data_IF_667383913444
#
_entry.id   IF_667383913444
#
_cell.length_a   1.000
_cell.length_b   1.000
_cell.length_c   1.000
_cell.angle_alpha   90.00
_cell.angle_beta   90.00
_cell.angle_gamma   90.00
#
_symmetry.space_group_name_H-M   'P 1'
#
loop_
_entity.id
_entity.type
_entity.pdbx_description
1 polymer ?
#
# COMPACT_ATOMS: atom_id res chain seq x y z
N UNK A 1 9.79 10.38 26.61
CA UNK A 1 10.49 10.25 25.40
C UNK A 1 10.30 11.10 24.30
N UNK A 2 11.14 11.89 23.68
CA UNK A 2 9.95 13.27 23.63
C UNK A 2 9.63 12.76 21.83
N UNK A 3 8.73 13.06 21.46
CA UNK A 3 7.89 13.15 20.50
C UNK A 3 8.25 14.42 20.03
N UNK A 4 9.61 14.33 19.14
CA UNK A 4 10.28 15.30 18.50
C UNK A 4 8.80 15.41 17.05
N UNK A 5 7.63 16.40 17.37
CA UNK A 5 6.82 16.49 16.89
C UNK A 5 7.22 16.80 15.19
N UNK A 6 7.46 15.40 14.43
CA UNK A 6 7.92 15.69 12.92
C UNK A 6 6.86 16.50 12.30
N UNK A 7 6.89 17.40 11.30
CA UNK A 7 5.88 17.85 10.61
C UNK A 7 5.19 17.13 9.33
N UNK A 8 4.39 17.04 8.77
CA UNK A 8 4.05 16.35 7.65
C UNK A 8 4.61 16.39 6.62
N UNK A 9 5.49 17.08 6.18
CA UNK A 9 6.73 17.46 5.40
C UNK A 9 7.98 16.49 5.57
N UNK A 10 8.53 17.16 6.68
CA UNK A 10 9.79 15.57 7.02
C UNK A 10 9.07 14.27 6.99
N UNK A 11 7.93 13.77 7.64
CA UNK A 11 6.96 12.36 7.17
C UNK A 11 7.54 11.90 5.88
N UNK A 12 6.77 13.11 4.62
CA UNK A 12 6.72 12.98 3.53
C UNK A 12 8.24 12.52 2.74
N UNK A 13 8.96 13.39 3.65
CA UNK A 13 10.27 12.83 3.10
C UNK A 13 11.17 11.89 3.61
N UNK A 14 11.00 11.14 4.50
CA UNK A 14 11.23 9.96 5.44
C UNK A 14 10.20 8.74 4.02
N UNK A 15 9.06 9.21 3.45
CA UNK A 15 8.65 8.23 3.73
C UNK A 15 9.09 7.65 1.63
N UNK A 16 9.60 8.86 1.33
CA UNK A 16 10.29 8.98 0.42
C UNK A 16 11.76 9.01 0.18
N UNK A 17 12.12 8.97 1.25
CA UNK A 17 13.58 8.09 1.50
C UNK A 17 14.23 6.26 0.90
N UNK A 18 15.79 6.86 0.73
CA UNK A 18 16.32 5.57 -0.04
C UNK A 18 16.38 4.55 0.40
N UNK A 19 16.31 4.58 1.88
CA UNK A 19 16.71 3.82 3.23
C UNK A 19 15.29 3.32 3.70
N UNK A 20 14.01 3.74 3.09
CA UNK A 20 12.69 3.20 3.26
C UNK A 20 13.23 1.82 2.66
N UNK A 21 12.31 0.63 3.59
CA UNK A 21 12.45 -0.70 2.73
C UNK A 21 11.77 -0.66 1.70
N UNK A 22 12.00 -1.82 0.90
CA UNK A 22 11.01 -1.92 -0.30
C UNK A 22 10.37 -2.92 -0.18
N UNK A 23 9.08 -3.59 -0.89
CA UNK A 23 8.78 -4.57 -0.55
C UNK A 23 9.26 -5.99 -0.43
N UNK A 24 10.36 -6.09 -1.09
CA UNK A 24 11.20 -7.09 -1.29
C UNK A 24 11.86 -7.29 0.19
N UNK A 25 12.00 -6.08 1.00
CA UNK A 25 12.43 -6.58 2.16
C UNK A 25 11.57 -7.26 3.13
N UNK A 26 10.29 -6.30 3.09
CA UNK A 26 9.16 -6.96 3.66
C UNK A 26 8.86 -8.53 3.53
N UNK A 27 9.40 -8.92 1.99
CA UNK A 27 9.00 -10.31 1.89
C UNK A 27 9.94 -11.28 2.21
N UNK A 28 11.43 -11.13 2.36
CA UNK A 28 12.44 -11.77 2.96
C UNK A 28 12.60 -11.54 4.46
N UNK A 29 11.96 -10.95 5.22
CA UNK A 29 11.85 -10.86 6.99
C UNK A 29 10.43 -11.20 7.19
N UNK A 30 9.35 -11.39 6.45
CA UNK A 30 8.42 -11.24 6.92
C UNK A 30 7.41 -12.88 6.76
N UNK A 31 7.65 -13.06 5.66
CA UNK A 31 7.36 -14.34 4.64
C UNK A 31 8.22 -15.60 4.88
N UNK A 32 8.41 -16.67 4.27
CA UNK A 32 8.48 -17.91 3.89
C UNK A 32 8.32 -18.38 2.56
N UNK A 33 9.04 -19.17 1.93
CA UNK A 33 9.15 -20.08 0.92
C UNK A 33 7.42 -18.94 -0.30
N UNK A 34 8.26 -17.87 -0.48
CA UNK A 34 8.21 -17.03 -1.48
C UNK A 34 8.20 -17.42 -2.48
N UNK A 35 6.84 -17.72 -3.79
CA UNK A 35 6.88 -18.32 -5.18
C UNK A 35 6.08 -16.73 -5.92
N UNK A 36 7.13 -15.86 -6.28
CA UNK A 36 6.43 -14.69 -7.35
C UNK A 36 5.80 -15.52 -8.43
N UNK A 37 4.61 -14.74 -8.69
CA UNK A 37 3.55 -15.08 -9.65
C UNK A 37 3.44 -13.92 -10.91
N UNK A 38 4.25 -13.94 -12.37
CA UNK A 38 4.35 -13.09 -13.08
C UNK A 38 3.27 -13.23 -14.32
N UNK A 39 3.43 -11.75 -14.55
CA UNK A 39 2.35 -12.04 -15.76
C UNK A 39 0.60 -10.79 -15.79
N UNK A 40 -0.31 -10.53 -16.33
CA UNK A 40 -2.04 -10.13 -16.19
C UNK A 40 -2.55 -11.14 -16.99
N UNK A 41 -1.50 -12.15 -18.01
CA UNK A 41 -2.31 -13.07 -18.84
C UNK A 41 -2.83 -12.30 -19.63
N UNK A 42 -2.78 -11.21 -20.13
CA UNK A 42 -3.59 -10.36 -21.50
C UNK A 42 -2.56 -9.56 -22.04
N UNK A 43 -1.17 -8.93 -21.69
CA UNK A 43 -0.18 -8.07 -22.28
C UNK A 43 1.08 -8.21 -21.46
N UNK A 44 1.17 -7.88 -20.70
CA UNK A 44 2.66 -8.25 -19.83
C UNK A 44 2.90 -8.04 -18.44
N UNK A 45 4.62 -8.71 -17.42
CA UNK A 45 4.43 -8.61 -16.46
C UNK A 45 4.99 -7.21 -16.12
N UNK A 46 4.30 -6.38 -15.51
CA UNK A 46 4.82 -4.82 -14.81
C UNK A 46 5.65 -5.05 -13.67
N UNK A 47 6.55 -4.47 -13.78
CA UNK A 47 8.00 -4.39 -12.98
C UNK A 47 7.39 -3.40 -11.70
N UNK A 48 6.96 -2.81 -11.89
CA UNK A 48 5.96 -2.04 -10.40
C UNK A 48 5.37 -2.79 -9.52
N UNK A 49 4.57 -4.01 -9.95
CA UNK A 49 3.93 -4.34 -8.96
C UNK A 49 4.39 -5.86 -8.72
N UNK A 50 4.90 -6.48 -7.69
CA UNK A 50 4.97 -7.86 -7.09
C UNK A 50 4.15 -8.59 -6.43
N UNK A 51 3.91 -9.86 -6.82
CA UNK A 51 3.66 -10.62 -6.31
C UNK A 51 3.11 -12.24 -6.20
N UNK A 52 3.03 -12.96 -5.13
CA UNK A 52 2.99 -14.19 -5.67
C UNK A 52 2.71 -15.04 -4.22
N UNK A 53 2.78 -16.31 -3.94
CA UNK A 53 2.33 -17.25 -2.51
C UNK A 53 3.42 -17.13 -1.63
N UNK A 54 3.27 -17.22 -0.45
CA UNK A 54 3.80 -17.25 0.21
C UNK A 54 3.67 -18.05 1.98
N UNK A 55 4.50 -18.19 2.86
CA UNK A 55 4.09 -18.76 3.99
C UNK A 55 3.95 -17.08 5.38
N UNK A 56 2.75 -17.20 5.83
CA UNK A 56 3.20 -16.30 7.18
C UNK A 56 3.13 -17.00 8.45
N UNK A 57 4.46 -17.97 9.17
CA UNK A 57 4.57 -18.73 9.49
C UNK A 57 3.46 -19.89 9.01
N UNK A 58 3.15 -20.48 9.50
CA UNK A 58 2.76 -22.15 8.99
C UNK A 58 1.06 -21.81 7.88
N UNK A 59 0.92 -20.39 7.56
CA UNK A 59 -0.65 -20.16 6.87
C UNK A 59 -0.18 -19.39 5.04
N UNK A 60 -0.79 -20.28 4.05
CA UNK A 60 -0.22 -20.14 3.05
C UNK A 60 -1.16 -18.70 2.71
N UNK A 61 -0.44 -17.29 2.19
CA UNK A 61 -0.70 -16.11 1.63
C UNK A 61 -1.03 -15.64 0.69
N UNK A 62 -1.45 -15.00 -0.23
CA UNK A 62 -1.09 -14.06 -0.95
C UNK A 62 -0.93 -12.93 -0.57
N UNK A 63 0.73 -12.23 -1.09
CA UNK A 63 1.69 -11.12 -0.59
C UNK A 63 1.50 -10.18 -2.08
N UNK A 64 1.21 -9.42 -2.68
CA UNK A 64 1.01 -8.06 -3.79
C UNK A 64 1.42 -6.75 -3.00
N UNK A 65 2.17 -6.23 -3.47
CA UNK A 65 2.78 -4.86 -4.01
C UNK A 65 3.33 -4.44 -4.84
N UNK A 66 3.80 -2.89 -4.72
CA UNK A 66 4.67 -1.73 -5.15
C UNK A 66 6.21 -2.10 -4.81
N UNK A 67 6.59 -2.28 -6.32
CA UNK A 67 8.35 -2.75 -6.31
C UNK A 67 8.62 -1.38 -6.72
N UNK A 68 9.99 -0.98 -5.80
CA UNK A 68 10.89 0.41 -6.27
C UNK A 68 11.53 -0.41 -6.01
N UNK A 69 12.97 -0.01 -7.14
CA UNK A 69 14.26 0.01 -6.71
C UNK A 69 14.94 0.78 -6.16
N UNK A 70 15.82 0.22 -5.92
CA UNK A 70 17.62 0.55 -4.33
C UNK A 70 18.24 1.28 -5.68
N UNK A 71 18.54 0.67 -7.01
CA UNK A 71 19.63 1.19 -7.35
C UNK A 71 18.57 2.83 -8.40
N UNK A 72 18.88 3.23 -9.44
CA UNK A 72 18.63 4.03 -10.78
C UNK A 72 18.10 3.21 -11.43
N UNK A 73 18.71 1.88 -11.80
CA UNK A 73 18.65 0.98 -13.24
C UNK A 73 17.66 0.22 -12.57
N UNK A 74 17.36 -0.23 -11.41
CA UNK A 74 16.05 -1.02 -10.75
C UNK A 74 14.96 -0.28 -10.65
N UNK A 75 15.00 1.13 -10.37
CA UNK A 75 14.29 1.85 -10.39
C UNK A 75 13.31 2.64 -11.78
N UNK A 76 14.46 2.51 -12.62
CA UNK A 76 13.77 2.77 -14.23
C UNK A 76 13.19 1.03 -14.03
N UNK A 77 13.94 -0.04 -13.89
CA UNK A 77 12.89 -1.07 -14.55
C UNK A 77 11.92 -1.31 -13.98
N UNK A 78 11.40 -0.72 -12.82
CA UNK A 78 10.16 -1.35 -12.37
C UNK A 78 9.12 0.26 -11.99
N UNK A 79 9.24 1.10 -13.01
CA UNK A 79 8.48 2.92 -13.00
C UNK A 79 8.70 3.48 -12.01
N UNK A 80 9.93 3.01 -11.01
CA UNK A 80 9.75 4.33 -9.97
C UNK A 80 7.81 3.71 -9.00
N UNK A 81 8.03 2.28 -9.03
CA UNK A 81 6.81 1.91 -8.25
C UNK A 81 5.49 2.45 -9.00
N UNK A 82 5.43 3.04 -10.30
CA UNK A 82 4.77 3.53 -11.05
C UNK A 82 3.86 2.40 -11.58
N UNK A 83 2.69 1.39 -11.26
CA UNK A 83 2.06 0.43 -12.13
C UNK A 83 1.51 0.69 -13.51
N UNK A 84 1.39 0.45 -14.55
CA UNK A 84 0.57 0.80 -15.72
C UNK A 84 -0.41 -0.41 -15.19
N UNK A 85 -1.39 -0.19 -16.65
CA UNK A 85 -2.62 -0.85 -16.44
C UNK A 85 -2.64 -3.08 -15.59
N UNK A 86 -1.53 -3.14 -16.23
CA UNK A 86 -1.08 -4.39 -16.06
C UNK A 86 -0.89 -4.85 -15.35
N UNK A 87 -0.52 -3.82 -14.39
CA UNK A 87 0.36 -4.39 -13.17
C UNK A 87 -0.69 -4.35 -11.63
N UNK A 88 -2.03 -3.53 -11.85
CA UNK A 88 -3.38 -4.01 -11.50
C UNK A 88 -4.32 -4.96 -12.07
N UNK A 89 -3.92 -5.53 -13.70
CA UNK A 89 -4.69 -6.64 -13.43
C UNK A 89 -4.01 -7.58 -13.28
N UNK A 90 -2.84 -7.80 -13.02
CA UNK A 90 -1.71 -8.89 -12.54
C UNK A 90 -2.14 -8.86 -11.01
N UNK A 91 -2.37 -8.22 -10.47
CA UNK A 91 -2.70 -7.75 -8.84
C UNK A 91 -3.95 -8.50 -8.68
N UNK A 92 -4.96 -8.08 -9.51
CA UNK A 92 -6.47 -8.63 -9.71
C UNK A 92 -6.37 -10.19 -9.75
N UNK A 93 -5.69 -10.60 -10.82
CA UNK A 93 -5.56 -12.21 -11.17
C UNK A 93 -4.64 -12.90 -9.77
N UNK A 94 -4.09 -11.91 -9.26
CA UNK A 94 -3.88 -12.82 -8.07
C UNK A 94 -4.55 -12.59 -6.63
N UNK A 95 -5.28 -11.94 -6.21
CA UNK A 95 -6.11 -11.62 -5.38
C UNK A 95 -7.32 -13.04 -5.85
N UNK A 96 -7.71 -12.77 -7.08
CA UNK A 96 -8.80 -13.80 -7.47
C UNK A 96 -8.42 -15.40 -7.18
N UNK A 97 -7.35 -15.66 -7.38
CA UNK A 97 -6.32 -17.01 -6.70
C UNK A 97 -6.72 -16.72 -5.46
N UNK A 98 -6.47 -15.87 -4.55
CA UNK A 98 -6.43 -15.84 -3.62
C UNK A 98 -7.66 -16.54 -2.94
N UNK A 99 -8.90 -15.72 -3.27
CA UNK A 99 -9.88 -16.26 -2.74
C UNK A 99 -10.68 -17.59 -3.41
N UNK A 100 -9.99 -17.85 -4.93
CA UNK A 100 -10.69 -19.00 -4.95
C UNK A 100 -10.01 -20.08 -4.15
N UNK A 101 -8.73 -19.89 -3.48
CA UNK A 101 -8.50 -21.02 -2.58
C UNK A 101 -8.40 -20.57 -1.16
N UNK A 102 -9.15 -19.75 -0.45
CA UNK A 102 -9.53 -19.45 0.83
C UNK A 102 -8.28 -18.55 1.58
N UNK A 103 -7.28 -18.35 0.45
CA UNK A 103 -6.11 -17.15 1.21
C UNK A 103 -6.14 -16.14 1.95
N UNK A 104 -5.68 -15.34 2.65
CA UNK A 104 -5.90 -13.96 3.24
C UNK A 104 -4.52 -13.19 1.99
N UNK A 105 -5.32 -11.98 1.76
CA UNK A 105 -4.14 -11.14 0.85
C UNK A 105 -3.63 -10.04 1.65
N UNK A 106 -2.40 -10.21 1.73
CA UNK A 106 -1.54 -9.03 2.21
C UNK A 106 -0.97 -8.49 1.23
N UNK A 107 -1.32 -7.07 1.06
CA UNK A 107 -1.07 -5.66 0.15
C UNK A 107 -0.06 -4.60 1.12
N UNK A 108 1.24 -4.45 0.78
CA UNK A 108 1.97 -3.52 0.51
C UNK A 108 1.82 -2.33 -0.52
N UNK A 109 1.59 -1.16 0.21
CA UNK A 109 1.57 0.41 -0.51
C UNK A 109 2.75 1.59 -0.46
N UNK A 110 3.33 1.09 -1.29
CA UNK A 110 4.61 2.27 -1.66
C UNK A 110 4.59 2.73 -3.20
N UNK A 111 3.64 3.59 -3.47
CA UNK A 111 4.07 4.31 -4.86
C UNK A 111 3.44 6.03 -5.16
N UNK A 112 4.41 6.33 -5.96
CA UNK A 112 4.16 8.01 -5.86
C UNK A 112 2.62 8.23 -7.10
N UNK A 113 2.09 7.02 -7.04
CA UNK A 113 0.77 7.09 -8.52
C UNK A 113 1.20 6.10 -9.42
N UNK A 114 -0.05 5.82 -9.75
CA UNK A 114 -0.34 5.01 -11.08
C UNK A 114 0.16 5.51 -12.21
N UNK A 115 0.75 4.90 -13.31
CA UNK A 115 2.15 5.73 -13.98
C UNK A 115 1.07 6.61 -15.03
N UNK A 116 1.48 8.05 -15.31
CA UNK A 116 0.65 9.05 -15.98
C UNK A 116 1.14 8.79 -17.30
N UNK A 117 1.57 7.91 -18.26
CA UNK A 117 1.87 7.87 -19.68
C UNK A 117 0.38 7.34 -20.55
N UNK A 118 0.93 7.86 -21.69
CA UNK A 118 -0.04 7.67 -22.77
C UNK A 118 -0.65 6.20 -23.41
N UNK A 119 0.68 5.47 -22.88
CA UNK A 119 -0.01 3.78 -23.64
C UNK A 119 -0.85 3.06 -22.11
N UNK A 120 -0.24 3.85 -21.11
CA UNK A 120 -1.27 3.69 -19.75
C UNK A 120 -2.45 3.91 -20.20
N UNK A 121 -3.11 5.14 -20.42
CA UNK A 121 -4.26 5.62 -21.22
C UNK A 121 -4.84 5.06 -21.85
N UNK A 122 -4.20 4.47 -22.91
CA UNK A 122 -4.79 3.68 -23.98
C UNK A 122 -4.95 2.30 -23.70
N UNK A 123 -4.29 1.44 -22.53
CA UNK A 123 -4.72 0.23 -22.08
C UNK A 123 -5.20 0.48 -20.90
N UNK A 124 -6.20 2.06 -20.77
CA UNK A 124 -6.86 1.86 -19.44
C UNK A 124 -6.74 1.95 -18.20
N UNK A 125 -6.01 2.88 -17.68
CA UNK A 125 -5.52 3.17 -16.10
C UNK A 125 -6.69 3.65 -15.67
N UNK A 126 -7.63 3.98 -15.72
CA UNK A 126 -8.79 4.14 -15.01
C UNK A 126 -9.68 3.23 -15.28
N UNK A 127 -9.77 2.20 -16.35
CA UNK A 127 -10.76 1.29 -15.82
C UNK A 127 -9.82 -0.23 -15.06
N UNK A 128 -8.55 -0.04 -15.12
CA UNK A 128 -7.75 -1.09 -14.45
C UNK A 128 -8.01 -0.83 -12.63
N UNK A 129 -7.51 0.36 -12.52
CA UNK A 129 -7.96 0.85 -11.34
C UNK A 129 -9.62 0.40 -10.54
N UNK A 130 -10.55 0.95 -11.54
CA UNK A 130 -11.41 1.09 -10.90
C UNK A 130 -11.99 -0.32 -10.87
N UNK A 131 -11.72 -1.51 -11.69
CA UNK A 131 -11.95 -2.87 -11.67
C UNK A 131 -11.65 -3.65 -10.47
N UNK A 132 -9.93 -3.05 -10.36
CA UNK A 132 -9.62 -3.61 -8.85
C UNK A 132 -10.15 -2.89 -7.77
N UNK A 133 -10.51 -1.65 -7.51
CA UNK A 133 -11.29 -1.39 -6.37
C UNK A 133 -12.55 -2.20 -6.17
N UNK A 134 -13.55 -2.49 -7.41
CA UNK A 134 -14.51 -3.60 -6.92
C UNK A 134 -14.67 -4.45 -7.03
N UNK A 135 -13.18 -5.61 -7.08
CA UNK A 135 -13.07 -6.66 -6.97
C UNK A 135 -12.88 -6.43 -5.65
N UNK A 136 -11.36 -5.59 -5.05
CA UNK A 136 -11.16 -5.96 -3.71
C UNK A 136 -12.38 -5.81 -2.74
N UNK A 137 -13.39 -4.68 -2.89
CA UNK A 137 -14.19 -4.08 -2.10
C UNK A 137 -15.47 -5.69 -1.91
N UNK A 138 -15.75 -6.42 -3.34
CA UNK A 138 -16.04 -7.79 -2.86
C UNK A 138 -15.42 -9.49 -2.52
N UNK A 139 -14.19 -9.06 -2.25
CA UNK A 139 -13.67 -10.25 -1.97
C UNK A 139 -13.74 -11.19 -0.68
N UNK A 140 -14.24 -12.28 -0.42
CA UNK A 140 -14.80 -13.34 0.61
C UNK A 140 -13.77 -13.26 1.82
N UNK A 141 -12.31 -13.14 1.31
CA UNK A 141 -11.02 -13.64 2.16
C UNK A 141 -10.38 -12.80 2.82
N UNK A 142 -9.95 -12.48 3.79
CA UNK A 142 -9.14 -11.42 4.58
C UNK A 142 -8.33 -10.68 3.87
N UNK A 143 -8.21 -9.46 3.82
CA UNK A 143 -7.13 -8.32 3.26
C UNK A 143 -6.64 -7.68 4.18
N UNK A 144 -5.35 -7.22 4.14
CA UNK A 144 -5.08 -6.35 4.72
C UNK A 144 -3.91 -5.64 4.17
N UNK A 145 -4.11 -4.21 4.10
CA UNK A 145 -2.83 -3.41 3.54
C UNK A 145 -1.89 -2.85 4.73
N UNK A 146 -0.90 -2.42 4.15
CA UNK A 146 0.27 -1.92 4.90
C UNK A 146 0.78 -1.01 3.92
N UNK A 147 0.49 0.55 4.53
CA UNK A 147 1.31 1.61 3.56
C UNK A 147 2.68 1.66 3.83
N UNK A 148 3.50 1.67 3.54
CA UNK A 148 5.45 1.45 3.71
C UNK A 148 6.27 2.36 3.74
N UNK A 149 5.61 3.30 2.78
CA UNK A 149 6.10 4.38 1.88
C UNK A 149 4.97 5.63 1.51
N UNK A 150 4.93 5.88 0.32
CA UNK A 150 3.98 6.99 -0.40
C UNK A 150 2.86 6.16 -0.57
N UNK A 151 1.58 6.61 -0.17
CA UNK A 151 -0.03 5.71 -0.77
C UNK A 151 -0.34 7.16 -2.03
N UNK A 152 0.28 7.44 -3.17
CA UNK A 152 -0.68 8.36 -3.68
C UNK A 152 -1.92 7.91 -4.41
N UNK A 153 -2.97 8.77 -4.42
CA UNK A 153 -3.91 8.87 -4.85
C UNK A 153 -4.38 7.38 -5.74
N UNK A 154 -5.58 7.38 -6.80
CA UNK A 154 -5.75 5.93 -7.23
C UNK A 154 -5.18 5.14 -7.57
N UNK A 155 -3.57 5.11 -7.76
CA UNK A 155 -2.95 4.21 -8.03
C UNK A 155 -2.58 3.45 -6.43
N UNK A 156 -2.57 4.11 -5.78
CA UNK A 156 -2.13 3.22 -4.36
C UNK A 156 -3.39 3.10 -3.76
N UNK A 157 -5.20 3.17 -3.94
CA UNK A 157 -5.63 2.72 -3.57
C UNK A 157 -6.26 1.70 -4.59
N UNK A 158 -5.95 1.63 -5.56
CA UNK A 158 -5.99 -0.05 -6.40
C UNK A 158 -5.80 -1.08 -6.18
N UNK A 159 -4.79 -0.78 -4.96
CA UNK A 159 -4.41 -1.91 -4.40
C UNK A 159 -4.64 -2.48 -2.74
N UNK A 160 -5.55 -1.21 -1.89
CA UNK A 160 -5.85 -1.09 -1.23
C UNK A 160 -6.91 -0.65 -0.27
N UNK A 161 -7.91 -1.09 -0.70
CA UNK A 161 -8.94 -1.90 -0.39
C UNK A 161 -9.44 -2.66 0.46
N UNK A 162 -9.41 -3.11 1.61
CA UNK A 162 -8.83 -3.80 2.60
C UNK A 162 -9.94 -3.67 4.22
N UNK A 163 -9.55 -4.94 4.68
CA UNK A 163 -10.57 -5.34 6.14
C UNK A 163 -9.45 -4.30 6.80
N UNK A 164 -8.64 -4.15 7.18
CA UNK A 164 -7.30 -3.86 7.58
C UNK A 164 -6.52 -2.79 7.27
N UNK A 165 -6.26 -1.84 7.12
CA UNK A 165 -5.14 -0.71 6.91
C UNK A 165 -4.43 0.22 7.83
N UNK A 166 -3.12 -0.75 7.76
CA UNK A 166 -2.09 -0.13 9.05
C UNK A 166 -1.24 0.42 7.27
N UNK A 167 -0.56 1.60 8.28
CA UNK A 167 0.37 2.65 8.27
C UNK A 167 1.48 2.64 8.76
N UNK A 168 2.36 2.70 8.29
CA UNK A 168 3.97 2.90 8.94
C UNK A 168 3.98 4.63 9.61
N UNK A 169 4.84 4.82 10.55
CA UNK A 169 4.59 6.10 11.32
C UNK A 169 4.77 7.11 10.41
N UNK A 170 5.42 7.09 9.70
CA UNK A 170 6.09 8.15 8.47
C UNK A 170 5.71 7.89 7.23
N UNK A 171 4.70 6.98 7.27
CA UNK A 171 4.12 6.42 5.84
C UNK A 171 3.34 7.77 5.50
N UNK A 172 3.34 8.02 4.20
CA UNK A 172 2.03 9.26 3.67
C UNK A 172 0.88 8.39 2.89
N UNK A 173 -0.25 8.66 2.83
CA UNK A 173 -1.42 8.74 1.81
C UNK A 173 -2.41 9.80 1.17
N UNK A 174 -2.12 10.10 0.58
CA UNK A 174 -2.77 11.28 -0.29
C UNK A 174 -3.73 11.05 -1.38
N UNK A 175 -4.57 11.91 -1.95
CA UNK A 175 -5.28 12.04 -3.14
C UNK A 175 -4.08 12.34 -4.29
N UNK A 176 -3.08 13.33 -3.86
CA UNK A 176 -2.80 14.36 -4.45
C UNK A 176 -1.45 14.38 -4.06
N UNK A 177 -0.11 14.19 -4.90
CA UNK A 177 1.16 14.90 -4.14
C UNK A 177 1.04 16.46 -3.59
N UNK A 178 1.92 16.18 -2.64
CA UNK A 178 1.69 17.77 -1.94
C UNK A 178 2.36 18.87 -2.71
N UNK A 179 3.66 18.56 -4.24
CA UNK A 179 4.05 19.67 -5.39
C UNK A 179 2.48 19.46 -6.16
N UNK A 180 1.82 19.03 -6.39
CA UNK A 180 0.50 18.87 -7.19
C UNK A 180 -0.43 19.56 -6.58
N UNK A 181 -0.41 19.55 -5.27
CA UNK A 181 -1.96 20.49 -4.48
C UNK A 181 -0.92 21.83 -4.19
N UNK A 182 0.12 22.33 -4.35
CA UNK A 182 0.56 23.59 -4.19
C UNK A 182 0.93 23.72 -5.83
N UNK A 183 1.23 23.45 -7.04
CA UNK A 183 0.97 23.53 -8.36
C UNK A 183 -0.49 24.01 -8.17
N UNK A 184 -1.54 23.46 -8.36
CA UNK A 184 -2.86 23.29 -8.59
C UNK A 184 -3.18 24.59 -7.43
N UNK A 185 -3.30 25.04 -6.23
CA UNK A 185 -4.40 25.65 -5.96
C UNK A 185 -3.17 27.08 -5.93
N UNK A 186 -1.65 26.83 -5.50
CA UNK A 186 -1.23 28.71 -5.52
C UNK A 186 -0.16 28.65 -6.59
N UNK A 187 -0.31 27.95 -7.56
CA UNK A 187 -0.02 28.25 -8.92
C UNK A 187 2.10 28.13 -8.46
N UNK A 188 2.04 27.45 -7.66
CA UNK A 188 3.80 26.97 -7.34
C UNK A 188 3.97 26.01 -6.54
N UNK A 189 4.57 25.12 -7.36
CA UNK A 189 4.92 23.68 -6.73
C UNK A 189 5.91 23.90 -5.37
N UNK A 190 6.80 24.65 -5.78
CA UNK A 190 7.48 25.05 -4.24
C UNK A 190 7.34 25.00 -2.90
N UNK A 191 6.04 25.08 -2.76
CA UNK A 191 5.19 25.44 -1.46
C UNK A 191 4.63 24.07 -1.02
N UNK A 192 5.37 22.96 -1.53
CA UNK A 192 5.19 21.67 -1.43
C UNK A 192 4.86 21.33 0.32
N UNK A 193 6.01 21.57 1.12
CA UNK A 193 5.76 22.09 2.71
C UNK A 193 5.01 22.51 2.88
N UNK A 194 4.06 23.79 2.63
CA UNK A 194 3.08 24.33 3.30
C UNK A 194 1.97 23.61 2.81
N UNK A 195 1.91 23.01 1.96
CA UNK A 195 1.04 21.99 1.02
C UNK A 195 0.20 20.55 2.17
N UNK A 196 1.95 20.10 2.33
CA UNK A 196 1.78 18.61 2.98
C UNK A 196 0.79 18.89 4.33
N UNK A 197 1.18 20.21 5.38
CA UNK A 197 0.48 20.14 6.62
C UNK A 197 -1.16 20.54 6.11
N UNK A 198 -1.55 21.35 5.11
CA UNK A 198 -3.08 21.34 4.80
C UNK A 198 -3.72 19.93 4.48
N UNK A 199 -3.26 19.22 4.11
CA UNK A 199 -3.75 18.00 3.34
C UNK A 199 -4.00 16.40 3.94
N UNK A 200 -3.47 16.69 5.18
CA UNK A 200 -3.96 16.19 6.16
C UNK A 200 -3.26 14.47 5.74
N UNK A 201 -2.34 14.19 5.47
CA UNK A 201 -2.20 12.69 4.79
C UNK A 201 -0.82 12.02 5.49
N UNK A 202 -0.82 12.39 7.16
CA UNK A 202 0.04 11.67 7.92
C UNK A 202 -1.07 10.11 8.57
N UNK A 203 0.18 8.85 8.98
CA UNK A 203 -0.34 8.20 9.43
C UNK A 203 -1.83 8.36 10.21
N UNK A 204 -0.82 9.56 11.91
CA UNK A 204 -1.99 9.79 13.09
C UNK A 204 -3.21 10.13 11.95
N UNK A 205 -2.82 11.25 11.65
CA UNK A 205 -4.20 11.81 10.98
C UNK A 205 -5.26 11.41 10.13
N UNK A 206 -4.71 10.30 9.56
CA UNK A 206 -5.39 9.56 8.70
C UNK A 206 -6.36 8.23 9.74
N UNK A 207 -5.57 7.67 10.70
CA UNK A 207 -5.99 7.26 11.89
C UNK A 207 -6.98 7.63 12.52
N UNK A 208 -6.99 9.08 12.93
CA UNK A 208 -7.71 10.15 13.61
C UNK A 208 -9.26 9.78 12.49
N UNK A 209 -9.06 10.12 11.57
CA UNK A 209 -9.81 10.22 10.26
C UNK A 209 -10.93 8.86 10.14
N UNK A 210 -10.37 8.05 10.62
CA UNK A 210 -10.93 6.65 10.69
C UNK A 210 -10.22 5.53 9.34
N UNK A 211 -9.31 6.58 8.80
CA UNK A 211 -8.99 5.97 7.15
C UNK A 211 -8.31 4.69 7.37
N UNK A 212 -7.19 4.84 8.38
CA UNK A 212 -6.23 4.12 8.74
C UNK A 212 -6.90 3.22 10.28
N UNK A 213 -6.26 1.74 10.02
CA UNK A 213 -6.73 1.08 11.49
C UNK A 213 -6.03 1.06 12.32
N UNK A 214 -4.60 1.42 12.05
CA UNK A 214 -3.38 1.16 13.02
C UNK A 214 -2.42 2.06 12.16
N UNK A 215 -1.51 2.54 13.17
CA UNK A 215 -0.30 3.10 13.02
C UNK A 215 0.72 2.34 13.75
N UNK A 216 1.67 1.64 12.71
CA UNK A 216 3.10 1.18 13.21
C UNK A 216 4.06 1.70 13.26
N UNK A 217 4.73 2.11 14.69
CA UNK A 217 6.09 2.92 15.08
C UNK A 217 6.88 2.28 14.39
N UNK A 218 7.79 2.97 13.61
CA UNK A 218 8.85 2.62 13.08
C UNK A 218 9.94 2.55 14.28
N UNK A 219 11.20 2.08 13.77
CA UNK A 219 12.32 2.14 14.74
C UNK A 219 12.98 3.38 14.91
N UNK A 220 13.62 3.72 16.06
CA UNK A 220 13.86 5.06 16.53
C UNK A 220 15.21 5.36 15.56
N UNK A 221 15.96 4.49 14.98
CA UNK A 221 16.94 5.34 13.84
C UNK A 221 16.37 5.11 12.34
N UNK A 222 15.20 5.05 12.22
CA UNK A 222 14.55 4.71 10.70
C UNK A 222 15.35 3.51 10.49
N UNK A 223 15.26 2.50 9.26
CA UNK A 223 15.49 1.48 8.85
C UNK A 223 17.41 1.49 8.26
N UNK A 224 17.76 2.47 8.56
CA UNK A 224 19.45 1.89 8.49
C UNK A 224 20.02 1.14 10.07
N UNK A 225 19.97 0.20 9.92
CA UNK A 225 20.16 -0.87 10.59
C UNK A 225 19.84 -1.91 10.98
N UNK A 226 20.22 -2.75 11.63
CA UNK A 226 18.95 -3.96 12.65
C UNK A 226 17.73 -3.56 12.69
N UNK A 227 16.80 -3.86 12.00
CA UNK A 227 15.23 -4.06 12.03
C UNK A 227 14.86 -5.52 12.64
N UNK A 228 15.59 -5.95 12.62
CA UNK A 228 14.78 -7.86 12.99
C UNK A 228 13.53 -7.88 14.22
N UNK A 229 14.06 -6.42 14.93
CA UNK A 229 12.92 -6.85 15.87
C UNK A 229 11.55 -6.16 15.41
N UNK A 230 11.68 -5.02 14.90
CA UNK A 230 11.08 -4.55 14.11
C UNK A 230 9.83 -5.14 13.13
N UNK A 231 10.60 -6.90 12.22
CA UNK A 231 9.79 -7.67 11.45
C UNK A 231 9.34 -8.10 12.50
N UNK A 232 9.98 -8.72 13.42
CA UNK A 232 9.65 -9.69 14.00
C UNK A 232 8.21 -9.18 14.88
N UNK A 233 7.97 -8.46 15.63
CA UNK A 233 6.82 -7.75 15.75
C UNK A 233 5.81 -7.23 14.77
N UNK A 234 6.09 -6.98 13.40
CA UNK A 234 5.20 -6.59 12.35
C UNK A 234 4.24 -8.24 12.27
N UNK A 235 5.20 -9.37 11.81
CA UNK A 235 5.21 -10.54 11.45
C UNK A 235 4.26 -11.36 12.82
N UNK A 236 4.26 -10.83 13.72
CA UNK A 236 3.34 -11.07 15.05
C UNK A 236 2.06 -10.35 14.73
N UNK A 237 2.00 -9.14 14.70
CA UNK A 237 0.63 -8.70 14.43
C UNK A 237 0.08 -8.60 12.84
N UNK A 238 0.55 -9.06 12.20
CA UNK A 238 -0.21 -10.06 10.79
C UNK A 238 -0.79 -11.49 11.33
N UNK A 239 -0.35 -12.00 12.02
CA UNK A 239 -0.89 -13.49 12.66
C UNK A 239 -1.63 -13.43 12.81
N UNK A 240 -1.84 -12.29 14.13
CA UNK A 240 -2.80 -11.67 14.99
C UNK A 240 -4.15 -11.62 14.10
N UNK A 241 -4.12 -10.67 13.31
CA UNK A 241 -4.76 -9.74 12.38
C UNK A 241 -5.84 -10.92 11.40
N UNK A 242 -4.80 -11.59 10.96
CA UNK A 242 -5.15 -12.54 10.01
C UNK A 242 -6.21 -13.61 10.53
N UNK A 243 -5.65 -13.96 11.86
CA UNK A 243 -6.58 -15.05 12.83
C UNK A 243 -7.62 -14.61 12.98
N UNK A 244 -7.90 -13.16 13.78
CA UNK A 244 -8.89 -12.36 13.74
C UNK A 244 -9.84 -12.25 13.06
N UNK A 245 -9.60 -11.92 11.71
CA UNK A 245 -10.18 -11.80 10.72
C UNK A 245 -10.67 -12.94 9.69
N UNK A 246 -9.72 -13.91 9.76
CA UNK A 246 -10.48 -15.61 9.05
C UNK A 246 -11.14 -16.15 10.32
N UNK A 247 -11.55 -15.58 11.75
CA UNK A 247 -12.74 -16.35 12.32
C UNK A 247 -14.45 -15.38 11.77
N UNK A 248 -14.25 -14.69 10.63
CA UNK A 248 -15.65 -14.05 10.26
C UNK A 248 -15.74 -15.01 8.79
N UNK A 249 -17.42 -15.00 8.53
CA UNK A 249 -17.76 -15.50 7.30
C UNK A 249 -17.20 -14.61 6.35
N UNK A 250 -16.96 -15.06 4.55
CA UNK A 250 -16.47 -14.44 3.70
C UNK A 250 -17.54 -13.53 3.73
N UNK A 251 -18.69 -13.78 3.76
CA UNK A 251 -19.86 -12.79 3.57
C UNK A 251 -19.88 -11.40 4.51
N UNK A 252 -19.44 -11.66 5.72
CA UNK A 252 -19.17 -11.18 7.03
C UNK A 252 -18.06 -9.95 6.44
N UNK A 253 -16.92 -10.46 5.92
CA UNK A 253 -15.44 -9.77 5.35
C UNK A 253 -16.09 -9.19 4.52
N UNK A 254 -16.96 -9.00 3.16
CA UNK A 254 -17.17 -7.98 2.37
C UNK A 254 -17.70 -7.05 2.71
N UNK A 255 -18.85 -7.61 3.56
CA UNK A 255 -19.74 -6.55 4.32
C UNK A 255 -19.12 -5.56 5.40
N UNK A 256 -18.18 -5.84 5.97
CA UNK A 256 -17.34 -5.16 6.91
C UNK A 256 -16.59 -3.73 5.59
N UNK A 257 -15.69 -4.49 4.86
CA UNK A 257 -15.14 -3.84 4.04
C UNK A 257 -16.34 -2.37 3.27
N UNK A 258 -17.39 -3.03 2.64
CA UNK A 258 -18.24 -2.45 2.42
C UNK A 258 -18.47 -1.19 3.40
N UNK A 259 -18.57 -1.55 4.80
CA UNK A 259 -19.25 -0.59 6.10
C UNK A 259 -18.29 0.21 5.98
N UNK A 260 -16.83 -0.16 6.27
CA UNK A 260 -15.63 0.63 6.23
C UNK A 260 -15.78 1.89 5.24
N UNK A 261 -15.82 1.44 4.08
CA UNK A 261 -15.28 1.88 3.21
C UNK A 261 -16.71 3.29 2.79
N UNK A 262 -18.19 2.86 3.22
CA UNK A 262 -19.06 3.87 3.12
C UNK A 262 -19.47 4.95 3.92
N UNK A 263 -18.30 4.26 5.77
CA UNK A 263 -18.09 5.22 6.62
C UNK A 263 -17.55 6.33 6.38
N UNK A 264 -16.03 6.21 5.40
CA UNK A 264 -15.14 7.62 5.49
C UNK A 264 -15.91 8.56 4.29
N UNK A 265 -16.05 9.94 5.30
CA UNK A 265 -16.10 11.24 4.23
C UNK A 265 -16.40 12.13 5.37
N UNK A 266 -16.84 12.06 6.91
CA UNK A 266 -16.99 12.81 7.82
C UNK A 266 -15.82 12.95 8.25
N UNK A 267 -14.64 13.66 8.28
CA UNK A 267 -13.35 13.53 9.26
C UNK A 267 -14.00 15.05 9.93
N UNK A 268 -14.69 15.20 10.64
CA UNK A 268 -15.05 16.21 11.07
C UNK A 268 -14.06 16.37 12.75
N UNK A 269 -12.45 17.55 12.28
CA UNK A 269 -11.79 17.80 13.20
C UNK A 269 -12.62 19.12 13.81
#
# INVERSE_FOLDING_TARGET
MADTQRSAYERVQLARSKDRPNIQDYIDHLFTDFFEQRGDRASMDDGSIVGGIAMLGDRPVTVIGHRKGKTLEENVRCNFGMPQPEGYRKAMRLMRQAEKFGRPVITFVDTPGAYPGLEAERHGQGEAIAQSIMLMSSLTVPVITLVTGEGSSGGALAISVANSLWMLENAVYSVLSPEGFAAILWKDGSRAADAAELMKLTAQELAACGVADRVIPEPEHGFTGDCTAFYRDLREQLIEEIELLSSRSGAALSSERYKKFRAIGDCRS
#
